data_IF_076405284778
#
_entry.id   IF_076405284778
#
_cell.length_a   1.000
_cell.length_b   1.000
_cell.length_c   1.000
_cell.angle_alpha   90.00
_cell.angle_beta   90.00
_cell.angle_gamma   90.00
#
_symmetry.space_group_name_H-M   'P 1'
#
loop_
_entity.id
_entity.type
_entity.pdbx_description
1 polymer ?
#
# COMPACT_ATOMS: atom_id res chain seq x y z
N UNK A 1 -22.53 -26.73 -57.83
CA UNK A 1 -21.34 -27.22 -57.87
C UNK A 1 -20.38 -26.31 -58.72
N UNK A 2 -19.43 -26.42 -58.29
CA UNK A 2 -18.47 -26.56 -56.54
C UNK A 2 -17.83 -25.06 -56.65
N UNK A 3 -17.65 -24.29 -55.82
CA UNK A 3 -16.81 -23.40 -54.83
C UNK A 3 -15.65 -23.21 -56.01
N UNK A 4 -15.16 -22.09 -56.09
CA UNK A 4 -14.18 -20.76 -55.51
C UNK A 4 -12.82 -21.32 -55.04
N UNK A 5 -11.79 -21.92 -55.51
CA UNK A 5 -10.78 -22.08 -55.17
C UNK A 5 -9.57 -20.83 -55.27
N UNK A 6 -10.13 -19.49 -54.49
CA UNK A 6 -9.33 -18.52 -53.77
C UNK A 6 -8.71 -19.33 -52.42
N UNK A 7 -7.51 -19.79 -52.57
CA UNK A 7 -6.96 -20.33 -51.63
C UNK A 7 -7.13 -19.08 -50.43
N UNK A 8 -7.46 -19.14 -49.26
CA UNK A 8 -7.31 -17.92 -48.75
C UNK A 8 -6.22 -17.93 -47.65
N UNK A 9 -4.99 -17.54 -48.14
CA UNK A 9 -4.26 -17.11 -47.43
C UNK A 9 -4.74 -16.12 -46.26
N UNK A 10 -4.97 -16.25 -45.20
CA UNK A 10 -5.06 -16.01 -44.44
C UNK A 10 -4.56 -15.29 -43.27
N UNK A 11 -3.55 -14.22 -43.29
CA UNK A 11 -2.16 -13.86 -42.27
C UNK A 11 -2.83 -14.07 -40.90
N UNK A 12 -2.37 -15.26 -40.29
CA UNK A 12 -2.48 -15.09 -39.06
C UNK A 12 -1.82 -13.66 -38.20
N UNK A 13 -2.86 -13.53 -37.80
CA UNK A 13 -2.85 -12.16 -36.87
C UNK A 13 -2.10 -12.73 -35.57
N UNK A 14 -1.17 -11.95 -35.37
CA UNK A 14 -0.26 -12.40 -34.04
C UNK A 14 -1.00 -12.54 -33.17
N UNK A 15 -0.87 -13.71 -32.08
CA UNK A 15 -0.61 -14.07 -31.04
C UNK A 15 -0.35 -13.25 -29.53
N UNK A 16 -0.76 -11.96 -29.72
CA UNK A 16 -0.04 -11.75 -28.42
C UNK A 16 -1.56 -10.55 -27.91
N UNK A 17 -2.42 -10.93 -27.39
CA UNK A 17 -3.02 -9.91 -26.66
C UNK A 17 -4.13 -10.98 -26.10
N UNK A 18 -3.99 -12.05 -24.96
CA UNK A 18 -4.83 -12.41 -24.00
C UNK A 18 -4.28 -12.27 -22.96
N UNK A 19 -4.22 -11.42 -21.99
CA UNK A 19 -4.46 -11.29 -20.43
C UNK A 19 -3.11 -11.31 -19.83
N UNK A 20 -2.54 -10.07 -19.46
CA UNK A 20 -2.11 -9.84 -18.70
C UNK A 20 -3.28 -8.28 -17.72
N UNK A 21 -4.20 -8.22 -17.36
CA UNK A 21 -5.18 -7.64 -16.65
C UNK A 21 -5.87 -8.18 -15.21
N UNK A 22 -4.31 -8.33 -14.57
CA UNK A 22 -4.71 -8.78 -13.57
C UNK A 22 -3.89 -8.48 -12.30
N UNK A 23 -2.80 -8.45 -12.41
CA UNK A 23 -1.04 -7.80 -11.43
C UNK A 23 -1.27 -6.83 -11.15
N UNK A 24 -1.73 -5.51 -11.57
CA UNK A 24 -1.76 -4.05 -11.23
C UNK A 24 -2.13 -3.84 -10.07
N UNK A 25 -3.15 -4.23 -9.80
CA UNK A 25 -3.92 -3.44 -8.48
C UNK A 25 -3.91 -4.29 -7.09
N UNK A 26 -3.35 -5.69 -7.14
CA UNK A 26 -2.82 -6.32 -5.79
C UNK A 26 -1.19 -5.18 -4.99
N UNK A 27 -0.38 -5.30 -6.48
CA UNK A 27 0.53 -4.91 -6.18
C UNK A 27 0.44 -3.37 -6.00
N UNK A 28 -0.07 -2.62 -5.91
CA UNK A 28 -0.23 -1.10 -5.82
C UNK A 28 -1.43 -1.19 -4.35
N UNK A 29 -2.23 -1.80 -3.37
CA UNK A 29 -2.51 -1.60 -2.07
C UNK A 29 -0.97 -2.46 -1.39
N UNK A 30 -0.47 -3.12 -1.92
CA UNK A 30 0.84 -3.41 -1.13
C UNK A 30 1.79 -2.16 -0.83
N UNK A 31 2.09 -1.79 -2.06
CA UNK A 31 3.33 -0.94 -2.29
C UNK A 31 2.78 0.52 -1.26
N UNK A 32 1.16 1.12 -1.24
CA UNK A 32 1.07 2.09 -0.73
C UNK A 32 1.01 1.82 0.53
N UNK A 33 0.43 0.69 1.41
CA UNK A 33 0.67 -0.02 2.54
C UNK A 33 1.81 -0.25 3.03
N UNK A 34 3.02 -0.69 2.58
CA UNK A 34 4.46 -0.53 2.35
C UNK A 34 5.11 0.85 2.99
N UNK A 35 4.47 2.04 1.78
CA UNK A 35 4.63 3.39 1.72
C UNK A 35 4.45 3.73 2.86
N UNK A 36 3.16 3.37 3.70
CA UNK A 36 2.40 4.36 4.84
C UNK A 36 3.02 3.51 6.18
N UNK A 37 3.62 2.55 5.91
CA UNK A 37 4.31 1.82 7.32
C UNK A 37 5.87 2.01 7.49
N UNK A 38 6.40 2.62 6.06
CA UNK A 38 7.57 3.21 6.22
C UNK A 38 7.49 4.64 6.95
N UNK A 39 6.69 5.19 6.35
CA UNK A 39 6.18 6.49 6.67
C UNK A 39 5.82 6.62 8.15
N UNK A 40 5.48 5.77 8.82
CA UNK A 40 5.07 5.56 10.29
C UNK A 40 6.17 5.24 11.09
N UNK A 41 6.98 4.52 10.64
CA UNK A 41 8.08 3.99 11.13
C UNK A 41 9.27 5.34 10.96
N UNK A 42 9.30 6.05 10.10
CA UNK A 42 10.09 7.25 9.96
C UNK A 42 9.48 8.48 10.96
N UNK A 43 8.62 8.61 11.13
CA UNK A 43 7.63 9.63 12.13
C UNK A 43 7.92 8.98 13.32
N UNK A 44 7.91 7.93 14.15
CA UNK A 44 8.31 7.14 14.91
C UNK A 44 9.67 7.85 15.65
N UNK A 45 10.78 6.93 14.45
CA UNK A 45 12.17 7.20 14.59
C UNK A 45 12.20 8.64 15.10
N UNK A 46 12.09 9.43 13.96
CA UNK A 46 12.07 10.81 14.36
C UNK A 46 11.66 11.54 16.13
N UNK A 47 10.36 10.99 16.24
CA UNK A 47 10.24 11.53 17.43
C UNK A 47 10.71 10.95 18.64
N UNK A 48 11.72 9.79 18.48
CA UNK A 48 12.68 9.42 19.42
C UNK A 48 14.23 9.51 19.40
N UNK A 49 14.03 10.58 18.47
CA UNK A 49 15.67 11.20 17.88
C UNK A 49 15.52 12.66 18.79
N UNK A 50 14.39 13.62 18.48
CA UNK A 50 14.12 14.43 18.80
C UNK A 50 14.82 14.38 20.57
N UNK A 51 13.80 13.36 20.95
CA UNK A 51 13.48 13.25 22.66
C UNK A 51 14.76 12.58 23.15
N UNK A 52 15.84 12.15 22.21
CA UNK A 52 17.12 12.17 22.50
C UNK A 52 18.06 13.22 22.63
N UNK A 53 18.35 14.07 21.36
CA UNK A 53 18.49 14.87 21.13
C UNK A 53 17.99 16.23 22.12
N UNK A 54 17.02 16.25 22.75
CA UNK A 54 16.61 17.16 24.06
C UNK A 54 17.30 16.58 25.23
N UNK A 55 17.15 15.52 25.02
CA UNK A 55 17.63 15.25 26.84
C UNK A 55 19.46 15.07 26.69
N UNK A 56 20.28 15.28 25.62
CA UNK A 56 21.50 15.36 25.13
C UNK A 56 21.56 16.91 25.16
N UNK A 57 21.13 17.86 25.27
CA UNK A 57 20.67 19.03 24.80
C UNK A 57 21.39 19.59 23.95
N UNK A 58 21.13 19.09 22.64
CA UNK A 58 20.88 19.83 21.37
C UNK A 58 19.93 20.37 20.68
N UNK A 59 18.58 20.22 21.16
CA UNK A 59 17.49 20.39 21.13
C UNK A 59 16.94 21.24 22.17
N UNK A 60 16.59 22.35 22.24
CA UNK A 60 16.66 23.86 23.95
C UNK A 60 14.88 23.29 23.07
N UNK A 61 14.32 23.14 22.55
CA UNK A 61 12.62 23.58 22.25
C UNK A 61 12.15 22.21 22.63
N UNK A 62 11.19 22.07 23.78
CA UNK A 62 10.74 20.98 24.68
C UNK A 62 9.49 21.01 23.65
N UNK A 63 8.78 22.30 22.62
CA UNK A 63 7.85 22.18 22.10
C UNK A 63 7.88 21.22 20.46
N UNK A 64 8.65 21.14 20.36
CA UNK A 64 9.21 20.18 18.67
C UNK A 64 9.15 18.65 19.68
N UNK A 65 9.51 18.65 20.46
CA UNK A 65 9.38 16.95 20.46
C UNK A 65 8.07 16.52 21.04
N UNK A 66 7.60 17.42 22.19
CA UNK A 66 5.97 17.34 22.27
C UNK A 66 5.08 17.03 20.68
N UNK A 67 5.36 17.94 19.92
CA UNK A 67 4.65 17.60 19.07
C UNK A 67 4.92 16.66 18.05
N UNK A 68 6.66 16.05 18.04
CA UNK A 68 6.55 14.82 17.17
C UNK A 68 6.15 13.76 17.80
N UNK A 69 6.02 13.64 19.00
CA UNK A 69 5.91 12.89 19.98
C UNK A 69 4.05 12.44 19.63
N UNK A 70 3.33 13.46 19.82
CA UNK A 70 2.00 14.15 19.35
C UNK A 70 1.68 13.17 18.33
N UNK A 71 2.75 13.39 17.11
CA UNK A 71 2.17 13.04 15.74
C UNK A 71 2.31 11.57 15.47
N UNK A 72 3.33 11.16 16.38
CA UNK A 72 3.71 9.59 16.30
C UNK A 72 2.70 9.08 16.71
N UNK A 73 2.61 9.17 17.76
CA UNK A 73 1.36 8.57 18.78
C UNK A 73 -0.26 8.93 17.68
N UNK A 74 -0.71 9.69 17.50
CA UNK A 74 -1.68 9.86 16.56
C UNK A 74 -2.20 9.20 15.32
N UNK A 75 -0.44 9.35 14.79
CA UNK A 75 0.07 8.23 13.40
C UNK A 75 0.31 7.17 13.97
N UNK A 76 0.47 6.23 14.94
CA UNK A 76 0.26 4.90 14.98
C UNK A 76 -1.44 4.30 15.77
N UNK A 77 -1.97 5.44 16.22
CA UNK A 77 -3.35 5.29 16.27
C UNK A 77 -4.17 5.15 15.55
N UNK A 78 -4.05 5.52 14.52
CA UNK A 78 -4.75 5.59 12.87
C UNK A 78 -4.47 4.16 12.49
N UNK A 79 -3.14 3.90 12.36
CA UNK A 79 -2.78 2.24 12.04
C UNK A 79 -3.03 1.54 12.36
N UNK A 80 -3.23 1.81 13.63
CA UNK A 80 -4.04 0.41 14.41
C UNK A 80 -5.97 0.28 14.25
N UNK A 81 -6.40 1.37 13.80
CA UNK A 81 -8.01 1.63 13.26
C UNK A 81 -7.74 0.93 12.10
N UNK A 82 -7.10 1.07 11.19
CA UNK A 82 -6.62 0.87 9.38
C UNK A 82 -6.56 -0.45 9.59
N UNK A 83 -5.87 -1.00 10.70
CA UNK A 83 -4.96 -2.47 10.85
C UNK A 83 -6.06 -3.69 10.97
N UNK A 84 -7.01 -3.00 11.99
CA UNK A 84 -8.47 -3.32 12.22
C UNK A 84 -9.42 -3.36 11.26
N UNK A 85 -9.65 -2.56 11.06
CA UNK A 85 -10.81 -2.50 8.95
C UNK A 85 -10.49 -3.50 8.18
N UNK A 86 -8.82 -3.50 7.50
CA UNK A 86 -8.68 -4.49 7.36
C UNK A 86 -8.84 -6.34 7.00
N UNK A 87 -9.08 -6.27 8.77
CA UNK A 87 -8.86 -7.81 9.63
C UNK A 87 -10.82 -7.80 9.49
N UNK A 88 -11.43 -6.53 9.54
CA UNK A 88 -12.67 -6.85 9.79
C UNK A 88 -13.48 -6.86 8.32
N UNK A 89 -13.03 -6.30 7.51
CA UNK A 89 -13.26 -6.54 5.85
C UNK A 89 -12.89 -7.58 5.33
N UNK A 90 -11.92 -8.54 5.39
CA UNK A 90 -11.69 -9.66 4.79
C UNK A 90 -12.56 -10.78 5.93
N UNK A 91 -13.03 -10.47 7.00
CA UNK A 91 -14.11 -11.58 7.91
C UNK A 91 -14.97 -11.51 7.46
N UNK A 92 -15.61 -10.26 6.73
CA UNK A 92 -16.84 -10.25 6.41
C UNK A 92 -17.11 -10.66 4.76
N UNK A 93 -15.81 -10.57 3.83
CA UNK A 93 -15.72 -11.28 3.10
C UNK A 93 -16.28 -12.68 2.63
N UNK A 94 -15.32 -13.01 3.99
CA UNK A 94 -15.60 -14.61 4.32
C UNK A 94 -17.03 -14.99 4.17
N UNK A 95 -17.83 -13.81 5.45
CA UNK A 95 -19.31 -14.59 5.61
C UNK A 95 -20.14 -14.48 5.00
N UNK A 96 -19.76 -13.79 3.86
CA UNK A 96 -20.70 -13.48 2.65
C UNK A 96 -20.75 -14.90 1.36
N UNK A 97 -19.82 -15.69 2.07
CA UNK A 97 -19.54 -17.07 1.00
C UNK A 97 -20.06 -18.37 1.30
N UNK A 98 -20.94 -17.87 2.76
CA UNK A 98 -21.65 -19.04 3.60
C UNK A 98 -23.04 -19.00 2.80
#
# INVERSE_FOLDING_TARGET
MEISSIVQNIPLLPEKAAEKQGAGREDFFSEVLNSALKKLNETQIKADNLSLEFLTGEVQDIHQVTIAMQEAKLSMQLAVEVRNKVIEAYQEILRMQV
#
